data_IF_818572645478
#
_entry.id   IF_818572645478
#
_cell.length_a   1.000
_cell.length_b   1.000
_cell.length_c   1.000
_cell.angle_alpha   90.00
_cell.angle_beta   90.00
_cell.angle_gamma   90.00
#
_symmetry.space_group_name_H-M   'P 1'
#
loop_
_entity.id
_entity.type
_entity.pdbx_description
1 polymer ?
#
# COMPACT_ATOMS: atom_id res chain seq x y z
N UNK A 1 10.21 -6.75 -12.84
CA UNK A 1 11.64 -7.07 -12.41
C UNK A 1 11.55 -8.04 -10.82
N UNK A 2 10.77 -7.57 -9.82
CA UNK A 2 10.45 -8.03 -9.03
C UNK A 2 10.04 -9.81 -8.62
N UNK A 3 8.66 -9.56 -9.63
CA UNK A 3 7.96 -10.77 -10.06
C UNK A 3 8.54 -11.71 -10.75
N UNK A 4 9.64 -11.28 -11.72
CA UNK A 4 10.80 -11.98 -12.23
C UNK A 4 11.85 -12.45 -11.43
N UNK A 5 12.20 -12.81 -10.28
CA UNK A 5 13.02 -12.79 -9.35
C UNK A 5 14.40 -11.79 -9.27
N UNK A 6 14.00 -10.68 -9.99
CA UNK A 6 15.20 -9.57 -10.23
C UNK A 6 15.09 -8.72 -9.19
N UNK A 7 14.35 -8.80 -8.22
CA UNK A 7 13.64 -7.76 -7.10
C UNK A 7 15.11 -6.82 -6.56
N UNK A 8 16.22 -7.57 -6.36
CA UNK A 8 17.95 -6.76 -5.89
C UNK A 8 18.05 -5.78 -6.74
N UNK A 9 17.67 -5.62 -8.21
CA UNK A 9 18.00 -5.15 -9.04
C UNK A 9 16.95 -4.04 -9.34
N UNK A 10 16.18 -3.99 -8.87
CA UNK A 10 14.60 -3.01 -8.58
C UNK A 10 15.64 -1.68 -8.78
N UNK A 11 15.89 -1.38 -7.69
CA UNK A 11 16.77 0.08 -7.38
C UNK A 11 17.69 0.38 -8.35
N UNK A 12 18.38 -0.24 -8.29
CA UNK A 12 19.31 0.44 -9.92
C UNK A 12 18.99 0.76 -11.09
N UNK A 13 18.08 -0.45 -11.27
CA UNK A 13 17.02 -0.45 -12.92
C UNK A 13 16.90 1.35 -13.01
N UNK A 14 15.59 1.56 -11.66
CA UNK A 14 14.94 2.61 -11.46
C UNK A 14 16.00 4.03 -11.58
N UNK A 15 16.95 3.99 -10.55
CA UNK A 15 18.26 4.64 -10.77
C UNK A 15 18.58 4.79 -12.06
N UNK A 16 19.45 4.19 -13.07
CA UNK A 16 19.47 4.32 -14.27
C UNK A 16 18.33 4.49 -15.06
N UNK A 17 17.50 4.80 -14.86
CA UNK A 17 16.14 4.88 -16.16
C UNK A 17 16.03 6.48 -15.48
N UNK A 18 16.23 6.93 -14.19
CA UNK A 18 15.85 8.32 -13.39
C UNK A 18 17.31 9.14 -14.20
N UNK A 19 18.01 8.66 -14.39
CA UNK A 19 19.40 9.37 -14.53
C UNK A 19 18.96 10.05 -16.17
N UNK A 20 18.37 10.41 -17.06
CA UNK A 20 17.94 10.38 -17.80
C UNK A 20 16.73 12.12 -16.96
N UNK A 21 17.28 13.20 -17.45
CA UNK A 21 16.97 14.41 -17.13
C UNK A 21 15.19 14.83 -17.38
N UNK A 22 15.02 13.84 -18.56
CA UNK A 22 13.20 14.28 -19.08
C UNK A 22 12.50 13.44 -17.99
N UNK A 23 13.14 12.27 -17.29
CA UNK A 23 12.21 11.22 -17.02
C UNK A 23 12.65 11.98 -14.79
N UNK A 24 13.97 12.04 -14.58
CA UNK A 24 14.95 12.00 -13.31
C UNK A 24 13.78 10.87 -12.49
N UNK A 25 14.24 11.23 -11.62
CA UNK A 25 14.19 9.74 -9.97
C UNK A 25 13.21 10.65 -9.12
N UNK A 26 12.51 11.79 -8.94
CA UNK A 26 11.63 11.83 -8.19
C UNK A 26 10.78 10.99 -7.77
N UNK A 27 10.24 10.46 -8.97
CA UNK A 27 8.97 9.65 -8.58
C UNK A 27 9.37 7.95 -9.13
N UNK A 28 10.26 7.73 -9.36
CA UNK A 28 10.74 6.42 -9.41
C UNK A 28 11.69 5.80 -9.01
N UNK A 29 10.56 4.96 -7.34
CA UNK A 29 10.35 4.57 -6.24
C UNK A 29 9.92 3.01 -6.41
N UNK A 30 10.47 1.98 -5.68
CA UNK A 30 9.94 0.97 -5.41
C UNK A 30 8.88 1.09 -4.29
N UNK A 31 7.67 0.38 -4.24
CA UNK A 31 6.60 0.55 -3.25
C UNK A 31 5.18 -0.19 -3.41
N UNK A 32 4.36 0.57 -2.89
CA UNK A 32 2.94 0.30 -3.04
C UNK A 32 2.43 1.43 -4.40
N UNK A 33 1.50 0.85 -4.47
CA UNK A 33 0.50 1.66 -5.36
C UNK A 33 0.03 3.26 -5.58
N UNK A 34 -0.21 4.11 -6.19
CA UNK A 34 -0.67 5.15 -5.82
C UNK A 34 -1.98 4.99 -5.20
N UNK A 35 -2.18 6.06 -4.96
CA UNK A 35 -3.43 6.34 -3.57
C UNK A 35 -3.70 8.17 -3.34
N UNK A 36 -4.47 7.97 -2.05
CA UNK A 36 -5.03 9.50 -1.82
C UNK A 36 -6.21 9.94 -2.78
N UNK A 37 -7.08 10.84 -2.15
CA UNK A 37 -7.79 11.51 -2.33
C UNK A 37 -8.08 12.41 -3.58
N UNK A 38 -6.89 12.09 -4.20
CA UNK A 38 -7.04 12.93 -5.80
C UNK A 38 -6.58 12.06 -7.06
N UNK A 39 -5.30 11.22 -7.02
CA UNK A 39 -5.06 10.44 -8.24
C UNK A 39 -5.54 9.15 -8.62
N UNK A 40 -6.40 8.50 -8.13
CA UNK A 40 -6.91 7.50 -8.21
C UNK A 40 -8.70 7.88 -8.39
N UNK A 41 -9.59 9.08 -7.63
CA UNK A 41 -10.42 9.77 -8.34
C UNK A 41 -10.34 10.23 -9.39
N UNK A 42 -9.58 11.06 -9.47
CA UNK A 42 -9.30 11.59 -11.09
C UNK A 42 -9.20 10.70 -12.61
N UNK A 43 -7.57 9.62 -12.00
CA UNK A 43 -7.73 8.92 -12.98
C UNK A 43 -9.08 7.61 -13.74
N UNK A 44 -10.04 7.78 -12.44
CA UNK A 44 -11.01 6.73 -12.91
C UNK A 44 -11.89 7.82 -13.03
N UNK A 45 -12.06 9.06 -13.48
CA UNK A 45 -13.04 10.17 -14.06
C UNK A 45 -12.72 10.32 -15.38
N UNK A 46 -11.00 10.21 -15.43
CA UNK A 46 -10.54 10.12 -17.11
C UNK A 46 -10.97 8.85 -17.43
N UNK A 47 -10.92 7.40 -16.80
CA UNK A 47 -11.13 6.40 -17.63
C UNK A 47 -12.94 6.31 -18.09
N UNK A 48 -14.10 6.72 -17.28
CA UNK A 48 -14.76 7.14 -17.82
C UNK A 48 -15.69 8.16 -18.65
N UNK A 49 -14.33 9.37 -18.95
CA UNK A 49 -14.61 10.24 -19.61
C UNK A 49 -14.25 10.21 -20.87
N UNK A 50 -13.07 8.80 -21.14
CA UNK A 50 -12.54 8.23 -22.17
C UNK A 50 -13.66 6.73 -23.09
N UNK A 51 -14.27 6.73 -22.06
CA UNK A 51 -15.22 5.48 -22.34
C UNK A 51 -16.41 6.13 -23.04
N UNK A 52 -16.70 7.46 -21.96
CA UNK A 52 -18.31 8.20 -23.13
C UNK A 52 -18.15 8.92 -24.39
N UNK A 53 -16.54 9.27 -24.75
CA UNK A 53 -16.57 9.30 -25.84
C UNK A 53 -16.12 8.04 -27.02
N UNK A 54 -15.93 6.84 -26.67
CA UNK A 54 -16.17 5.60 -27.59
C UNK A 54 -15.11 5.00 -27.81
N UNK A 55 -13.99 5.85 -26.72
CA UNK A 55 -12.33 5.01 -26.93
C UNK A 55 -11.98 3.72 -26.07
N UNK A 56 -12.06 2.95 -27.63
CA UNK A 56 -11.66 1.70 -27.03
C UNK A 56 -10.56 1.12 -26.17
N UNK A 57 -9.09 2.06 -26.48
CA UNK A 57 -8.26 2.10 -25.40
C UNK A 57 -7.98 2.93 -24.60
N UNK A 58 -8.37 2.68 -23.17
CA UNK A 58 -8.04 3.68 -21.81
C UNK A 58 -7.45 3.36 -20.64
N UNK A 59 -6.68 3.98 -20.94
CA UNK A 59 -4.86 3.92 -19.76
C UNK A 59 -5.52 4.10 -18.69
N UNK A 60 -6.43 5.00 -18.52
CA UNK A 60 -7.05 5.37 -16.61
C UNK A 60 -7.61 4.13 -16.19
N UNK A 61 -8.48 3.07 -17.23
CA UNK A 61 -9.00 1.72 -16.75
C UNK A 61 -7.40 0.95 -16.41
N UNK A 62 -6.87 0.82 -17.52
CA UNK A 62 -5.73 -0.08 -17.40
C UNK A 62 -4.78 0.40 -16.07
N UNK A 63 -4.28 1.38 -15.84
CA UNK A 63 -3.65 1.82 -14.93
C UNK A 63 -4.32 1.65 -13.17
N UNK A 64 -5.57 1.64 -13.30
CA UNK A 64 -6.50 1.60 -12.23
C UNK A 64 -6.19 -0.17 -11.72
N UNK A 65 -6.50 -1.30 -12.71
CA UNK A 65 -6.57 -2.61 -12.49
C UNK A 65 -5.03 -3.22 -12.39
N UNK A 66 -4.26 -2.21 -12.77
CA UNK A 66 -2.56 -2.31 -12.15
C UNK A 66 -2.33 -2.11 -11.03
N UNK A 67 -3.07 -0.63 -10.74
CA UNK A 67 -2.62 -0.25 -9.06
C UNK A 67 -3.18 -1.52 -8.07
N UNK A 68 -4.39 -2.19 -8.42
CA UNK A 68 -5.39 -3.00 -7.63
C UNK A 68 -4.10 -4.31 -7.52
N UNK A 69 -4.03 -4.70 -8.73
CA UNK A 69 -3.78 -5.75 -9.38
C UNK A 69 -1.66 -6.29 -8.15
N UNK A 70 -1.68 -4.77 -8.29
CA UNK A 70 0.10 -4.36 -7.62
C UNK A 70 -0.44 -4.88 -5.89
N UNK A 71 -1.44 -4.06 -5.32
CA UNK A 71 -1.55 -4.76 -4.17
C UNK A 71 -1.64 -6.21 -3.68
N UNK A 72 -2.39 -6.66 -4.06
CA UNK A 72 -2.90 -8.20 -4.24
C UNK A 72 -1.51 -8.99 -4.52
N UNK A 73 -0.54 -8.47 -5.14
CA UNK A 73 1.10 -8.93 -5.36
C UNK A 73 2.04 -8.69 -4.45
N UNK A 74 1.53 -7.92 -3.80
CA UNK A 74 2.26 -7.42 -2.49
C UNK A 74 1.89 -8.17 -1.39
N UNK A 75 0.73 -8.16 -0.90
CA UNK A 75 -0.01 -9.37 0.12
C UNK A 75 0.95 -10.55 -0.21
N UNK A 76 0.52 -11.25 -1.62
CA UNK A 76 1.11 -12.59 -1.71
C UNK A 76 2.94 -12.71 -1.43
N UNK A 77 3.26 -11.41 -1.42
CA UNK A 77 4.65 -11.63 -1.68
C UNK A 77 5.08 -11.72 0.09
N UNK A 78 4.84 -10.56 0.94
CA UNK A 78 4.03 -10.72 2.13
C UNK A 78 4.41 -11.81 2.54
N UNK A 79 3.47 -12.50 2.55
CA UNK A 79 2.79 -13.64 2.97
C UNK A 79 3.85 -15.06 2.47
N UNK A 80 4.61 -15.21 1.60
CA UNK A 80 5.62 -15.84 0.94
C UNK A 80 7.20 -15.85 1.84
N UNK A 81 6.86 -13.94 2.44
CA UNK A 81 8.30 -13.97 2.67
C UNK A 81 8.15 -14.21 4.53
N UNK A 82 7.46 -14.09 4.86
CA UNK A 82 6.94 -14.27 6.08
C UNK A 82 6.38 -15.45 6.47
N UNK A 83 7.29 -16.40 6.56
CA UNK A 83 6.83 -18.11 6.45
C UNK A 83 6.67 -18.58 7.83
N UNK A 84 7.10 -17.74 8.86
CA UNK A 84 6.72 -17.99 10.31
C UNK A 84 5.43 -17.42 10.96
N UNK A 85 4.52 -16.78 9.95
CA UNK A 85 3.56 -16.60 10.25
C UNK A 85 3.28 -15.27 11.59
N UNK A 86 4.11 -14.37 11.60
CA UNK A 86 4.55 -13.19 12.60
C UNK A 86 3.61 -12.17 12.04
N UNK A 87 3.29 -11.72 13.32
CA UNK A 87 2.16 -10.36 13.04
C UNK A 87 2.30 -9.56 11.62
N UNK A 88 2.17 -8.58 11.17
CA UNK A 88 2.71 -7.59 10.52
C UNK A 88 2.13 -6.18 10.73
N UNK A 89 3.34 -6.04 10.70
CA UNK A 89 3.52 -4.56 11.17
C UNK A 89 3.90 -3.28 10.05
N UNK A 90 2.65 -2.39 10.34
CA UNK A 90 2.61 -1.28 9.72
C UNK A 90 3.21 0.01 10.44
N UNK A 91 4.06 0.76 9.94
CA UNK A 91 4.34 1.96 10.50
C UNK A 91 3.94 3.30 10.53
N UNK A 92 3.18 3.28 9.41
CA UNK A 92 1.34 4.16 9.38
C UNK A 92 0.59 3.31 8.12
N UNK A 93 -0.75 3.64 8.44
CA UNK A 93 -1.67 3.43 7.46
C UNK A 93 -2.72 4.83 7.08
N UNK A 94 -1.85 5.86 7.01
CA UNK A 94 -2.60 7.39 5.94
C UNK A 94 -1.82 6.74 4.48
N UNK A 95 -2.45 7.42 3.70
CA UNK A 95 -1.85 7.55 2.19
C UNK A 95 -0.63 8.43 2.14
N UNK A 96 -0.12 8.52 3.40
CA UNK A 96 1.06 9.50 2.89
C UNK A 96 1.54 9.86 4.49
N UNK A 97 2.91 9.32 5.03
CA UNK A 97 3.26 9.40 6.32
C UNK A 97 3.35 10.86 6.37
N UNK A 98 2.55 11.50 7.59
CA UNK A 98 2.93 12.61 8.16
C UNK A 98 1.04 12.89 7.90
N UNK A 99 0.20 12.79 7.30
CA UNK A 99 -1.03 13.39 7.41
C UNK A 99 -2.01 12.35 7.69
N UNK A 100 -3.30 13.13 8.02
CA UNK A 100 -4.41 12.23 8.32
C UNK A 100 -5.16 11.98 7.74
N UNK A 101 -4.78 11.55 6.27
CA UNK A 101 -5.88 11.45 5.14
C UNK A 101 -5.61 9.85 4.76
N UNK A 102 -7.27 8.86 5.03
CA UNK A 102 -7.20 7.54 4.41
C UNK A 102 -7.68 7.06 3.25
N UNK A 103 -8.14 8.55 2.74
CA UNK A 103 -9.38 8.32 1.35
C UNK A 103 -8.13 7.71 0.78
N UNK A 104 -8.47 6.43 0.27
CA UNK A 104 -7.64 5.79 -1.37
C UNK A 104 -5.85 5.06 -0.51
N UNK A 105 -6.00 4.89 0.73
CA UNK A 105 -4.58 4.86 1.11
C UNK A 105 -4.47 2.79 0.86
N UNK A 106 -3.43 2.84 0.07
CA UNK A 106 -2.87 1.69 -0.20
C UNK A 106 -2.59 1.12 1.01
N UNK A 107 -1.77 1.87 2.08
CA UNK A 107 -1.40 1.27 3.15
C UNK A 107 -2.58 0.63 3.89
N UNK A 108 -3.59 1.46 4.29
CA UNK A 108 -4.56 1.17 5.00
C UNK A 108 -5.17 0.10 3.87
N UNK A 109 -5.49 -0.44 2.81
CA UNK A 109 -6.02 -1.17 2.21
C UNK A 109 -5.38 -2.76 2.40
N UNK A 110 -3.99 -2.28 1.95
CA UNK A 110 -3.29 -3.63 2.09
C UNK A 110 -3.15 -4.24 3.67
N UNK A 111 -3.03 -3.20 4.78
CA UNK A 111 -3.50 -3.87 6.03
C UNK A 111 -4.64 -4.33 6.36
N UNK A 112 -6.14 -3.83 5.58
CA UNK A 112 -7.22 -4.79 5.91
C UNK A 112 -7.48 -6.22 5.17
N UNK A 113 -6.45 -5.81 4.05
CA UNK A 113 -6.77 -7.20 3.33
C UNK A 113 -5.84 -7.90 3.76
N UNK A 114 -4.71 -7.88 4.75
CA UNK A 114 -4.48 -9.05 5.19
C UNK A 114 -5.37 -9.18 6.54
N UNK A 115 -5.81 -8.61 7.21
CA UNK A 115 -6.53 -8.62 8.69
C UNK A 115 -8.15 -9.59 7.85
N UNK A 116 -8.54 -9.05 6.72
CA UNK A 116 -9.41 -9.98 6.45
C UNK A 116 -9.42 -10.99 5.86
N UNK A 117 -7.65 -11.69 5.63
CA UNK A 117 -7.11 -13.11 5.19
C UNK A 117 -7.27 -13.64 6.85
N UNK A 118 -6.62 -13.18 7.69
CA UNK A 118 -6.87 -14.00 9.07
C UNK A 118 -5.47 -13.50 10.01
N UNK A 119 -4.58 -12.28 9.42
CA UNK A 119 -3.54 -12.25 9.71
C UNK A 119 -3.63 -11.80 10.98
N UNK A 120 -2.73 -11.21 12.04
CA UNK A 120 -2.57 -10.57 12.88
C UNK A 120 -1.70 -9.23 12.42
N UNK A 121 -1.58 -8.12 12.83
CA UNK A 121 -1.49 -6.79 12.29
C UNK A 121 -1.26 -5.52 13.65
N UNK A 122 -0.13 -5.66 13.58
CA UNK A 122 0.32 -3.80 14.21
C UNK A 122 0.16 -2.62 13.56
N UNK A 123 -0.45 -2.00 14.42
CA UNK A 123 -0.39 -0.51 13.46
C UNK A 123 0.19 0.37 14.36
N UNK A 124 1.30 1.33 13.52
CA UNK A 124 1.39 2.44 14.45
C UNK A 124 0.87 3.83 13.17
N UNK A 125 0.45 4.95 13.81
CA UNK A 125 0.20 6.04 13.24
C UNK A 125 0.16 7.38 14.24
N UNK A 126 -0.19 8.41 13.49
CA UNK A 126 -0.57 9.56 14.45
C UNK A 126 -2.02 9.29 14.96
N UNK A 127 -2.01 9.77 15.73
CA UNK A 127 -3.54 9.78 16.69
C UNK A 127 -4.78 9.91 15.84
N UNK A 128 -4.66 11.21 15.26
CA UNK A 128 -5.92 11.98 14.11
C UNK A 128 -6.21 10.61 13.16
N UNK A 129 -5.03 9.67 12.61
CA UNK A 129 -5.38 8.94 12.30
C UNK A 129 -6.05 7.30 12.75
N UNK A 130 -5.61 7.02 13.85
CA UNK A 130 -5.97 5.95 14.10
C UNK A 130 -7.46 6.25 15.15
N UNK A 131 -7.22 7.39 15.55
CA UNK A 131 -8.72 7.51 16.18
C UNK A 131 -9.81 7.34 15.06
N UNK A 132 -9.59 7.67 13.92
CA UNK A 132 -10.45 7.56 12.54
C UNK A 132 -11.47 5.89 12.60
N UNK A 133 -10.62 5.09 12.63
CA UNK A 133 -10.87 3.44 12.10
C UNK A 133 -10.89 2.59 13.91
N UNK A 134 -10.46 3.42 14.66
CA UNK A 134 -10.00 2.16 16.06
C UNK A 134 -11.09 1.29 16.39
N UNK A 135 -12.36 2.14 17.13
CA UNK A 135 -13.24 1.31 16.90
C UNK A 135 -13.48 0.34 16.10
N UNK A 136 -13.78 0.92 14.92
CA UNK A 136 -14.63 -0.16 13.82
C UNK A 136 -13.37 -1.47 13.65
N UNK A 137 -12.23 -1.20 13.54
CA UNK A 137 -11.22 -1.98 13.10
C UNK A 137 -11.42 -3.05 14.11
N UNK A 138 -11.21 -2.82 15.77
CA UNK A 138 -11.26 -3.17 16.90
C UNK A 138 -12.64 -4.32 17.13
N UNK A 139 -13.51 -3.90 16.91
CA UNK A 139 -14.96 -4.05 16.63
C UNK A 139 -15.02 -5.42 15.44
N UNK A 140 -14.66 -5.34 13.86
CA UNK A 140 -14.16 -6.32 13.19
C UNK A 140 -13.33 -7.23 13.33
N UNK A 141 -12.02 -7.00 13.60
CA UNK A 141 -11.00 -8.09 14.08
C UNK A 141 -10.39 -8.12 15.55
N UNK A 142 -11.11 -7.81 16.16
CA UNK A 142 -10.64 -8.28 17.58
C UNK A 142 -9.33 -8.01 18.18
N UNK A 143 -8.88 -9.44 18.50
CA UNK A 143 -7.37 -9.43 18.83
C UNK A 143 -6.16 -9.67 17.60
N UNK A 144 -6.96 -9.49 16.39
CA UNK A 144 -5.85 -9.68 15.34
C UNK A 144 -5.70 -8.35 15.18
N UNK A 145 -5.86 -7.13 15.72
CA UNK A 145 -5.59 -5.82 14.88
C UNK A 145 -4.99 -4.95 16.66
N UNK A 146 -4.20 -5.01 16.74
CA UNK A 146 -3.42 -3.61 17.81
C UNK A 146 -2.78 -2.74 17.54
N UNK A 147 -3.23 -1.41 18.19
CA UNK A 147 -2.55 -0.30 17.43
C UNK A 147 -1.82 0.15 18.72
N UNK A 148 -0.32 0.37 18.27
CA UNK A 148 1.02 0.79 18.92
C UNK A 148 1.49 2.35 18.84
N UNK A 149 1.77 2.78 19.99
CA UNK A 149 2.60 3.84 20.24
C UNK A 149 4.13 3.84 19.59
N UNK A 150 4.41 2.99 19.28
CA UNK A 150 5.80 2.71 19.14
C UNK A 150 5.98 1.12 18.77
N UNK A 151 6.62 0.94 17.76
CA UNK A 151 7.44 -0.48 17.40
C UNK A 151 7.95 -1.44 18.63
N UNK A 152 8.72 -0.41 19.15
CA UNK A 152 9.33 -0.78 20.67
C UNK A 152 8.41 -1.42 21.68
N UNK A 153 7.42 -1.17 21.35
CA UNK A 153 6.82 -1.48 22.80
C UNK A 153 5.65 -3.43 22.21
N UNK A 154 6.19 -3.52 21.51
CA UNK A 154 5.92 -4.98 20.78
C UNK A 154 7.41 -5.98 21.35
N UNK A 155 6.95 -7.28 22.15
CA UNK A 155 8.02 -8.13 22.46
C UNK A 155 7.80 -8.76 22.25
N UNK A 156 6.85 -9.37 20.60
CA UNK A 156 7.13 -10.61 20.07
C UNK A 156 8.19 -9.86 18.15
N UNK A 157 8.71 -11.38 18.16
CA UNK A 157 9.02 -10.74 16.89
C UNK A 157 7.60 -10.55 15.30
N UNK A 158 7.85 -9.46 14.44
CA UNK A 158 7.20 -8.85 13.20
C UNK A 158 7.48 -8.87 12.61
N UNK A 159 6.93 -9.20 11.54
CA UNK A 159 6.95 -8.42 9.97
C UNK A 159 7.41 -7.54 9.61
N UNK A 160 7.88 -5.91 9.52
CA UNK A 160 7.91 -5.32 9.15
C UNK A 160 7.85 -4.94 7.89
N UNK A 161 6.25 -4.38 7.11
CA UNK A 161 5.83 -4.05 6.16
C UNK A 161 6.56 -2.77 5.51
N UNK A 162 7.99 -2.96 4.61
CA UNK A 162 8.55 -2.13 3.61
C UNK A 162 7.64 -1.13 2.78
N UNK A 163 6.90 0.04 3.27
CA UNK A 163 6.46 1.02 1.96
C UNK A 163 7.12 1.60 1.48
#
# INVERSE_FOLDING_TARGET
>A
LHRAGCGSEVTTVLGAIGTDERIGRKYLNWGVGYGGPCLPRDNRAFAAFAEKLGMKHNLGFVTDGVNQEHGEYLIQYWEEMNSDNRPFYFDYISYKKGTDILTESQQFRLCTDLLDKGHRVYIHDDRRVTDQVYDRMVYKYGDRVRFVDNKDNITEPIFIVNL
#
